data_IF_646236327090
#
_entry.id   IF_646236327090
#
_cell.length_a   1.000
_cell.length_b   1.000
_cell.length_c   1.000
_cell.angle_alpha   90.00
_cell.angle_beta   90.00
_cell.angle_gamma   90.00
#
_symmetry.space_group_name_H-M   'P 1'
#
loop_
_entity.id
_entity.type
_entity.pdbx_description
1 polymer ?
#
# COMPACT_ATOMS: atom_id res chain seq x y z
N UNK A 1 5.17 15.14 17.65
CA UNK A 1 6.44 15.40 17.01
C UNK A 1 6.09 14.59 15.59
N UNK A 2 6.11 15.25 14.06
CA UNK A 2 6.25 14.53 13.20
C UNK A 2 7.41 14.31 12.28
N UNK A 3 8.26 13.54 11.11
CA UNK A 3 9.18 13.57 10.73
C UNK A 3 8.82 13.33 9.20
N UNK A 4 9.82 13.24 8.43
CA UNK A 4 9.60 13.45 6.92
C UNK A 4 10.48 12.71 5.89
N UNK A 5 10.09 11.68 5.95
CA UNK A 5 10.92 11.47 4.96
C UNK A 5 10.89 10.80 3.51
N UNK A 6 11.43 10.59 2.79
CA UNK A 6 11.24 11.09 1.66
C UNK A 6 11.50 9.54 0.55
N UNK A 7 10.99 9.22 -0.16
CA UNK A 7 10.77 7.78 -0.95
C UNK A 7 10.64 7.85 -2.44
N UNK A 8 11.54 7.26 -3.79
CA UNK A 8 11.55 7.71 -4.97
C UNK A 8 10.06 7.27 -5.12
N UNK A 9 9.63 7.45 -6.50
CA UNK A 9 8.23 7.13 -6.86
C UNK A 9 8.52 5.77 -7.66
N UNK A 10 7.64 5.07 -6.77
CA UNK A 10 7.75 3.66 -7.88
C UNK A 10 7.44 3.86 -9.65
N UNK A 11 6.48 4.63 -9.92
CA UNK A 11 5.99 5.04 -11.43
C UNK A 11 5.36 6.39 -11.71
N UNK A 12 6.38 6.54 -12.79
CA UNK A 12 5.91 7.92 -13.88
C UNK A 12 5.12 8.07 -14.34
N UNK A 13 4.36 9.18 -14.49
CA UNK A 13 3.26 9.33 -15.40
C UNK A 13 3.91 8.99 -16.68
N UNK A 14 3.09 8.14 -17.88
CA UNK A 14 3.39 7.46 -18.85
C UNK A 14 4.73 6.41 -19.16
N UNK A 15 5.02 6.29 -17.77
CA UNK A 15 6.06 5.33 -17.93
C UNK A 15 5.95 4.12 -18.46
N UNK A 16 6.25 3.44 -18.94
CA UNK A 16 6.76 2.29 -19.91
C UNK A 16 6.37 1.04 -18.66
N UNK A 17 5.73 0.14 -18.90
CA UNK A 17 4.75 -1.02 -17.99
C UNK A 17 6.11 -1.69 -17.22
N UNK A 18 7.26 -2.36 -18.45
CA UNK A 18 8.56 -2.72 -18.07
C UNK A 18 9.59 -1.85 -17.58
N UNK A 19 10.01 -0.65 -17.55
CA UNK A 19 10.42 0.26 -17.00
C UNK A 19 9.78 0.19 -15.66
N UNK A 20 8.69 0.59 -15.41
CA UNK A 20 7.98 0.73 -14.09
C UNK A 20 7.89 -0.41 -13.04
N UNK A 21 8.74 -1.72 -13.76
CA UNK A 21 8.97 -2.66 -12.68
C UNK A 21 10.31 -2.80 -12.17
N UNK A 22 10.97 -1.77 -12.74
CA UNK A 22 12.68 -1.82 -12.11
C UNK A 22 12.44 -0.74 -11.74
N UNK A 23 11.56 0.93 -11.65
CA UNK A 23 11.72 1.85 -10.63
C UNK A 23 10.44 1.15 -9.47
N UNK A 24 9.57 0.54 -9.44
CA UNK A 24 9.15 -0.18 -7.68
C UNK A 24 10.38 -1.23 -7.25
N UNK A 25 10.81 -1.93 -8.46
CA UNK A 25 11.87 -2.49 -7.44
C UNK A 25 12.96 -1.50 -6.90
N UNK A 26 13.33 -0.89 -7.07
CA UNK A 26 14.72 0.44 -6.69
C UNK A 26 13.61 1.13 -5.34
N UNK A 27 12.50 1.22 -5.80
CA UNK A 27 11.47 2.42 -4.51
C UNK A 27 11.72 0.75 -3.28
N UNK A 28 11.34 -0.17 -3.71
CA UNK A 28 11.21 -1.42 -2.66
C UNK A 28 12.39 -1.55 -1.95
N UNK A 29 13.44 -1.41 -2.51
CA UNK A 29 14.75 -1.44 -2.16
C UNK A 29 15.25 -0.29 -1.05
N UNK A 30 15.02 1.04 -1.56
CA UNK A 30 14.81 2.16 -0.59
C UNK A 30 13.90 2.00 0.78
N UNK A 31 12.59 1.33 0.33
CA UNK A 31 11.91 1.34 1.55
C UNK A 31 12.41 0.60 2.34
N UNK A 32 13.14 -0.43 2.56
CA UNK A 32 13.15 -1.34 3.85
C UNK A 32 14.15 -1.15 4.44
N UNK A 33 15.20 0.15 4.41
CA UNK A 33 16.25 0.09 5.19
C UNK A 33 14.91 1.54 5.83
N UNK A 34 14.30 2.13 5.19
CA UNK A 34 13.66 3.23 6.21
C UNK A 34 12.44 2.71 6.92
N UNK A 35 11.92 1.87 6.58
CA UNK A 35 10.71 0.93 7.52
C UNK A 35 11.28 0.18 8.29
N UNK A 36 13.03 -0.03 8.63
CA UNK A 36 13.97 -1.13 9.65
C UNK A 36 14.09 -0.18 10.78
N UNK A 37 14.30 1.27 10.04
CA UNK A 37 14.86 2.41 11.01
C UNK A 37 13.09 2.87 11.74
N UNK A 38 12.87 3.06 10.85
CA UNK A 38 11.22 3.49 11.67
C UNK A 38 10.59 3.23 12.37
N UNK A 39 10.58 1.06 12.19
CA UNK A 39 10.04 0.26 12.84
C UNK A 39 8.43 0.56 13.35
N UNK A 40 7.48 1.24 12.42
CA UNK A 40 5.87 1.93 12.49
C UNK A 40 5.02 0.50 13.20
N UNK A 41 4.58 0.84 13.58
CA UNK A 41 3.28 -0.16 14.31
C UNK A 41 2.13 -0.57 13.10
N UNK A 42 1.77 0.79 12.81
CA UNK A 42 0.93 0.99 11.68
C UNK A 42 1.68 1.65 10.77
N UNK A 43 1.14 1.01 9.52
CA UNK A 43 1.32 2.15 8.08
C UNK A 43 -0.52 1.75 7.51
N UNK A 44 -1.12 3.30 7.33
CA UNK A 44 -1.87 3.70 6.68
C UNK A 44 -1.82 4.26 5.82
N UNK A 45 -2.16 3.58 4.48
CA UNK A 45 -2.02 4.38 3.27
C UNK A 45 -3.35 4.39 2.36
N UNK A 46 -3.00 5.05 1.45
CA UNK A 46 -4.16 5.35 -0.06
C UNK A 46 -3.13 5.57 -0.71
N UNK A 47 -4.10 4.77 -2.13
CA UNK A 47 -3.11 5.30 -3.88
C UNK A 47 -2.75 6.31 -3.60
N UNK A 48 -1.00 6.49 -3.88
CA UNK A 48 -0.67 6.10 -5.50
C UNK A 48 0.34 4.95 -5.03
N UNK A 49 0.46 4.59 -6.26
CA UNK A 49 1.63 3.06 -6.77
C UNK A 49 2.90 2.92 -5.39
N UNK A 50 3.10 3.99 -5.08
CA UNK A 50 4.50 4.40 -3.71
C UNK A 50 4.10 3.66 -2.76
N UNK A 51 2.80 3.86 -2.34
CA UNK A 51 2.52 2.82 -0.84
C UNK A 51 2.49 1.33 -1.13
N UNK A 52 2.76 0.69 -2.41
CA UNK A 52 3.74 -0.89 -2.28
C UNK A 52 4.66 -1.20 -2.01
N UNK A 53 5.84 -0.55 -2.50
CA UNK A 53 6.85 -0.52 -1.81
C UNK A 53 6.73 -0.43 -0.58
N UNK A 54 6.18 0.67 0.00
CA UNK A 54 6.62 0.40 1.66
C UNK A 54 6.07 -0.69 2.50
N UNK A 55 4.42 -0.85 2.03
CA UNK A 55 3.62 -1.54 2.79
C UNK A 55 4.22 -3.23 2.60
N UNK A 56 5.01 -3.57 1.41
CA UNK A 56 5.69 -4.28 0.54
C UNK A 56 6.85 -4.98 1.83
N UNK A 57 7.59 -4.02 2.28
CA UNK A 57 8.86 -3.81 3.09
C UNK A 57 8.61 -3.59 4.29
N UNK A 58 7.46 -3.41 5.09
CA UNK A 58 6.85 -3.85 6.13
C UNK A 58 6.62 -5.33 6.26
N UNK A 59 5.80 -5.63 5.23
CA UNK A 59 5.31 -7.01 5.24
C UNK A 59 6.90 -8.31 5.43
N UNK A 60 7.75 -7.77 4.51
CA UNK A 60 9.04 -8.71 4.62
C UNK A 60 10.05 -8.44 5.84
N UNK A 61 9.55 -7.41 6.61
CA UNK A 61 9.96 -7.21 8.15
C UNK A 61 9.07 -8.09 9.07
N UNK A 62 8.08 -8.16 8.79
CA UNK A 62 6.94 -9.23 9.36
C UNK A 62 7.41 -10.28 8.96
N UNK A 63 7.71 -10.89 7.90
CA UNK A 63 7.49 -12.46 7.43
C UNK A 63 9.15 -12.76 8.28
N UNK A 64 10.43 -11.88 7.84
CA UNK A 64 11.26 -12.43 8.87
C UNK A 64 11.30 -12.18 10.34
N UNK A 65 10.00 -12.26 10.93
CA UNK A 65 10.02 -11.83 12.69
C UNK A 65 10.87 -10.73 13.31
N UNK A 66 11.49 -9.42 12.82
CA UNK A 66 11.61 -8.54 13.16
C UNK A 66 11.02 -7.68 13.89
N UNK A 67 9.96 -7.14 12.91
CA UNK A 67 9.09 -6.60 13.23
C UNK A 67 7.67 -6.63 12.63
N UNK A 68 6.44 -7.12 13.32
CA UNK A 68 4.87 -6.89 12.97
C UNK A 68 5.08 -5.67 13.17
N UNK A 69 4.00 -5.43 11.62
CA UNK A 69 3.90 -3.47 11.53
C UNK A 69 2.42 -4.36 10.52
N UNK A 70 1.12 -3.29 11.51
CA UNK A 70 -0.24 -3.52 10.70
C UNK A 70 -0.43 -2.83 9.78
N UNK A 71 -0.69 -3.03 8.65
CA UNK A 71 -1.08 -2.53 7.42
C UNK A 71 -2.64 -2.27 7.49
N UNK A 72 -2.73 -0.86 7.13
CA UNK A 72 -4.24 -0.40 6.79
C UNK A 72 -4.10 0.10 5.31
N UNK A 73 -4.98 -0.34 4.59
CA UNK A 73 -4.78 0.19 3.21
C UNK A 73 -6.32 0.47 2.98
N UNK A 74 -6.55 1.80 2.29
CA UNK A 74 -7.84 3.00 2.36
C UNK A 74 -8.26 2.73 0.75
N UNK A 75 -8.98 2.19 0.12
CA UNK A 75 -8.68 2.16 -1.29
C UNK A 75 -9.38 4.10 -1.48
N UNK A 76 -9.17 4.44 -2.66
CA UNK A 76 -9.61 5.51 -3.23
C UNK A 76 -11.08 5.53 -3.25
N UNK A 77 -11.93 6.80 -3.14
CA UNK A 77 -13.01 7.12 -3.16
C UNK A 77 -13.67 7.12 -4.94
N UNK A 78 -12.29 7.16 -5.91
CA UNK A 78 -12.91 7.22 -6.86
C UNK A 78 -12.68 5.75 -8.17
N UNK A 79 -13.01 4.94 -6.95
CA UNK A 79 -13.12 3.50 -7.54
C UNK A 79 -13.90 3.14 -7.09
N UNK A 80 -15.29 3.23 -7.84
CA UNK A 80 -16.81 2.88 -7.37
C UNK A 80 -17.06 0.88 -7.46
N UNK A 81 -16.22 0.91 -8.85
CA UNK A 81 -16.69 -0.59 -9.59
C UNK A 81 -15.67 -1.69 -9.52
N UNK A 82 -14.12 -0.95 -9.65
CA UNK A 82 -13.14 -1.77 -9.71
C UNK A 82 -11.89 -1.37 -8.79
N UNK A 83 -11.14 -2.08 -7.46
CA UNK A 83 -10.18 -1.60 -7.70
C UNK A 83 -9.05 -1.42 -7.89
N UNK A 84 -8.17 -0.32 -7.85
CA UNK A 84 -7.06 0.26 -8.37
C UNK A 84 -5.93 -0.97 -8.45
N UNK A 85 -4.85 -0.58 -9.17
CA UNK A 85 -3.87 -1.54 -9.44
C UNK A 85 -3.03 -2.00 -8.00
N UNK A 86 -2.47 -0.78 -7.25
CA UNK A 86 -2.01 -0.58 -5.99
C UNK A 86 -3.35 -1.73 -4.66
N UNK A 87 -4.45 -1.56 -4.74
CA UNK A 87 -5.40 -2.17 -4.23
C UNK A 87 -5.74 -3.65 -4.54
N UNK A 88 -5.86 -3.48 -5.64
CA UNK A 88 -5.39 -4.95 -6.07
C UNK A 88 -4.11 -6.30 -5.49
N UNK A 89 -2.99 -5.20 -5.23
CA UNK A 89 -2.12 -6.18 -5.24
C UNK A 89 -2.01 -5.82 -3.07
N UNK A 90 -2.43 -4.93 -2.55
CA UNK A 90 -2.26 -4.77 -1.15
C UNK A 90 -3.87 -5.38 -0.64
N UNK A 91 -4.45 -5.87 -1.39
CA UNK A 91 -5.54 -6.41 -0.98
C UNK A 91 -4.98 -7.80 -0.40
N UNK A 92 -4.17 -8.78 -1.09
CA UNK A 92 -3.35 -9.98 -0.85
C UNK A 92 -2.91 -10.32 0.77
N UNK A 93 -1.90 -9.21 0.81
CA UNK A 93 -1.38 -8.63 1.94
C UNK A 93 -1.59 -7.75 3.12
N UNK A 94 -2.51 -6.87 2.67
CA UNK A 94 -3.30 -5.67 4.05
C UNK A 94 -3.48 -6.66 5.01
N UNK A 95 -3.62 -6.45 6.10
CA UNK A 95 -4.43 -6.65 7.39
C UNK A 95 -5.73 -6.35 7.21
N UNK A 96 -5.63 -4.87 6.83
CA UNK A 96 -7.24 -4.40 6.96
C UNK A 96 -7.22 -3.67 5.25
N UNK A 97 -8.12 -4.04 4.81
CA UNK A 97 -8.54 -3.07 3.65
C UNK A 97 -10.12 -2.63 3.28
N UNK A 98 -10.37 -1.70 3.11
CA UNK A 98 -10.97 -0.46 3.45
C UNK A 98 -11.54 0.07 2.05
N UNK A 99 -12.81 -0.12 1.97
CA UNK A 99 -13.30 0.14 0.38
C UNK A 99 -14.67 1.10 1.16
N UNK A 100 -14.60 2.26 0.25
CA UNK A 100 -15.93 3.12 0.67
C UNK A 100 -16.89 2.96 -0.56
N UNK A 101 -17.37 1.60 -1.48
CA UNK A 101 -18.57 1.61 -1.90
C UNK A 101 -19.14 0.11 -1.30
N UNK A 102 -20.06 -0.22 -1.49
CA UNK A 102 -20.93 -1.34 -0.83
C UNK A 102 -20.50 -2.56 -1.97
N UNK A 103 -20.29 -1.95 -3.42
CA UNK A 103 -20.61 -2.79 -4.47
C UNK A 103 -19.28 -3.82 -4.28
N UNK A 104 -18.12 -2.57 -3.89
CA UNK A 104 -16.33 -3.74 -3.67
C UNK A 104 -16.77 -4.29 -2.73
N UNK A 105 -17.44 -4.14 -1.54
CA UNK A 105 -17.85 -4.93 -0.71
C UNK A 105 -18.23 -6.31 -0.83
N UNK A 106 -19.06 -6.65 -2.15
CA UNK A 106 -19.42 -7.58 -2.33
C UNK A 106 -18.68 -8.50 -3.35
N UNK A 107 -18.06 -7.72 -3.84
CA UNK A 107 -17.26 -8.18 -4.81
C UNK A 107 -15.55 -8.85 -4.31
N UNK A 108 -15.19 -7.80 -3.32
CA UNK A 108 -13.81 -8.52 -2.18
C UNK A 108 -14.24 -8.22 -1.04
N UNK A 109 -14.76 -10.10 -0.49
CA UNK A 109 -15.43 -10.21 0.75
C UNK A 109 -14.26 -9.75 1.91
N UNK A 110 -12.92 -9.83 1.51
CA UNK A 110 -11.83 -9.52 3.05
C UNK A 110 -12.15 -7.98 3.12
N UNK A 111 -12.48 -7.14 2.41
CA UNK A 111 -12.92 -5.70 2.48
C UNK A 111 -13.55 -5.76 3.88
N UNK A 112 -13.13 -3.94 4.38
CA UNK A 112 -14.32 -3.34 5.39
C UNK A 112 -15.15 -2.35 4.48
N UNK A 113 -16.04 -2.31 4.51
CA UNK A 113 -17.08 -1.39 3.85
C UNK A 113 -17.35 -0.26 5.11
N UNK A 114 -16.82 0.78 5.22
CA UNK A 114 -16.98 1.98 6.24
C UNK A 114 -17.88 3.03 5.77
N UNK A 115 -18.06 2.90 4.55
CA UNK A 115 -18.68 4.15 3.61
C UNK A 115 -18.02 5.26 3.24
N UNK A 116 -18.22 6.65 3.08
CA UNK A 116 -17.46 7.98 2.42
C UNK A 116 -16.69 8.52 3.83
N UNK A 117 -15.51 8.07 3.21
CA UNK A 117 -14.46 8.70 4.44
C UNK A 117 -13.99 9.96 3.72
N UNK A 118 -14.21 10.75 4.91
CA UNK A 118 -13.46 12.20 3.95
C UNK A 118 -12.29 12.67 4.85
#
# INVERSE_FOLDING_TARGET
QFSLDRIPRSREVRQSWISSVATTLYSIVYSLPLTYKRKPDLILCNGPGTCVPVCLSAFLLGLLRIKRTIIVYVESICRVETLSLSGKILYYFSDYFIVQWPDLKKKYPKSVYLGRIV
#
